data_IF_565944062332
#
_entry.id   IF_565944062332
#
_cell.length_a   1.000
_cell.length_b   1.000
_cell.length_c   1.000
_cell.angle_alpha   90.00
_cell.angle_beta   90.00
_cell.angle_gamma   90.00
#
_symmetry.space_group_name_H-M   'P 1'
#
loop_
_entity.id
_entity.type
_entity.pdbx_description
1 polymer ?
#
# COMPACT_ATOMS: atom_id res chain seq x y z
N UNK A 1 -44.13 -13.86 -57.06
CA UNK A 1 -43.17 -13.72 -56.88
C UNK A 1 -42.55 -12.44 -54.85
N UNK A 2 -42.19 -13.59 -54.16
CA UNK A 2 -41.94 -13.64 -53.17
C UNK A 2 -40.55 -14.22 -52.53
N UNK A 3 -39.98 -13.95 -52.38
CA UNK A 3 -38.28 -14.73 -52.03
C UNK A 3 -37.85 -14.43 -50.91
N UNK A 4 -37.85 -15.40 -49.38
CA UNK A 4 -37.38 -16.91 -49.68
C UNK A 4 -36.02 -16.46 -48.96
N UNK A 5 -35.69 -15.93 -47.97
CA UNK A 5 -35.06 -15.86 -47.48
C UNK A 5 -34.57 -15.92 -45.98
N UNK A 6 -35.69 -15.89 -45.46
CA UNK A 6 -36.06 -15.60 -43.12
C UNK A 6 -35.98 -16.71 -43.09
N UNK A 7 -35.66 -18.13 -43.76
CA UNK A 7 -35.96 -19.59 -42.92
C UNK A 7 -34.77 -20.08 -43.00
N UNK A 8 -33.78 -19.54 -42.96
CA UNK A 8 -32.17 -20.13 -43.00
C UNK A 8 -31.56 -20.05 -41.51
N UNK A 9 -32.05 -19.58 -40.53
CA UNK A 9 -31.32 -19.08 -39.49
C UNK A 9 -31.86 -20.02 -37.99
N UNK A 10 -32.90 -21.08 -38.50
CA UNK A 10 -33.41 -22.10 -37.20
C UNK A 10 -33.08 -23.36 -37.38
N UNK A 11 -31.81 -23.49 -37.98
CA UNK A 11 -31.30 -25.08 -38.16
C UNK A 11 -29.62 -25.30 -37.49
N UNK A 12 -29.24 -24.97 -37.06
CA UNK A 12 -27.79 -24.68 -36.39
C UNK A 12 -27.66 -24.56 -34.87
N UNK A 13 -29.12 -24.83 -34.11
CA UNK A 13 -29.27 -24.44 -32.62
C UNK A 13 -29.65 -26.17 -32.15
N UNK A 14 -29.57 -26.94 -33.09
CA UNK A 14 -30.51 -28.32 -32.73
C UNK A 14 -28.92 -29.58 -32.67
N UNK A 15 -27.64 -29.02 -32.78
CA UNK A 15 -26.62 -30.28 -32.66
C UNK A 15 -24.94 -29.70 -32.02
N UNK A 16 -25.72 -29.13 -30.70
CA UNK A 16 -24.27 -29.18 -30.55
C UNK A 16 -24.63 -30.03 -28.87
N UNK A 17 -25.91 -30.67 -28.93
CA UNK A 17 -25.96 -31.53 -27.76
C UNK A 17 -25.59 -33.09 -27.89
N UNK A 18 -24.83 -33.23 -28.70
CA UNK A 18 -24.03 -34.83 -28.19
C UNK A 18 -22.45 -34.69 -29.14
N UNK A 19 -21.99 -33.96 -28.00
CA UNK A 19 -20.07 -34.62 -27.66
C UNK A 19 -20.47 -34.97 -26.05
N UNK A 20 -19.93 -36.26 -25.88
CA UNK A 20 -19.59 -36.79 -24.84
C UNK A 20 -18.40 -36.26 -24.17
N UNK A 21 -18.01 -34.81 -23.93
CA UNK A 21 -16.73 -34.44 -23.60
C UNK A 21 -16.75 -34.49 -22.13
N UNK A 22 -15.77 -35.34 -21.42
CA UNK A 22 -15.61 -35.47 -19.89
C UNK A 22 -14.65 -34.45 -19.81
N UNK A 23 -15.38 -33.51 -19.14
CA UNK A 23 -14.89 -32.32 -18.49
C UNK A 23 -15.31 -33.01 -17.47
N UNK A 24 -14.52 -33.39 -16.55
CA UNK A 24 -14.83 -33.19 -14.61
C UNK A 24 -14.90 -31.85 -14.12
N UNK A 25 -15.53 -31.31 -14.38
CA UNK A 25 -15.93 -30.33 -13.37
C UNK A 25 -15.63 -30.90 -12.53
N UNK A 26 -14.29 -29.98 -11.60
CA UNK A 26 -14.12 -29.45 -10.75
C UNK A 26 -14.87 -28.32 -10.31
N UNK A 27 -15.38 -29.03 -9.12
CA UNK A 27 -16.26 -27.70 -8.43
C UNK A 27 -15.57 -26.54 -7.89
N UNK A 28 -15.81 -25.21 -8.40
CA UNK A 28 -14.91 -24.22 -8.23
C UNK A 28 -14.91 -24.31 -6.51
N UNK A 29 -13.94 -24.77 -6.09
CA UNK A 29 -13.20 -24.58 -4.57
C UNK A 29 -14.24 -22.68 -4.49
N UNK A 30 -15.15 -22.67 -3.24
CA UNK A 30 -15.73 -21.60 -2.96
C UNK A 30 -14.66 -21.15 -2.32
N UNK A 31 -13.83 -20.19 -3.05
CA UNK A 31 -12.86 -19.48 -2.06
C UNK A 31 -13.73 -18.28 -1.16
N UNK A 32 -13.43 -18.72 -0.28
CA UNK A 32 -13.85 -17.56 0.63
C UNK A 32 -12.83 -17.08 0.97
N UNK A 33 -12.85 -15.49 0.49
CA UNK A 33 -11.69 -14.40 0.71
C UNK A 33 -11.27 -14.95 2.46
N UNK A 34 -10.36 -14.50 2.65
CA UNK A 34 -9.99 -14.27 3.98
C UNK A 34 -11.29 -13.04 4.83
N UNK A 35 -11.44 -13.28 5.73
CA UNK A 35 -12.30 -11.87 6.32
C UNK A 35 -11.66 -10.49 6.11
N UNK A 36 -10.58 -10.43 5.84
CA UNK A 36 -9.29 -9.08 5.24
C UNK A 36 -9.98 -8.55 3.92
N UNK A 37 -10.87 -9.07 3.30
CA UNK A 37 -11.72 -7.71 2.31
C UNK A 37 -12.44 -6.79 3.05
N UNK A 38 -12.44 -7.16 4.57
CA UNK A 38 -13.17 -5.82 5.37
C UNK A 38 -12.60 -4.33 5.45
N UNK A 39 -10.88 -4.43 5.02
CA UNK A 39 -10.34 -2.84 4.90
C UNK A 39 -10.61 -2.44 3.56
N UNK A 40 -10.78 -2.43 2.75
CA UNK A 40 -11.36 -2.11 1.79
C UNK A 40 -11.84 -0.84 1.28
N UNK A 41 -13.40 -1.32 2.22
CA UNK A 41 -14.55 -0.45 2.18
C UNK A 41 -14.76 0.83 3.50
N UNK A 42 -13.00 0.44 4.41
CA UNK A 42 -12.57 0.96 5.37
C UNK A 42 -12.02 2.58 5.64
N UNK A 43 -11.23 2.47 3.69
CA UNK A 43 -10.19 3.32 3.10
C UNK A 43 -10.99 4.65 2.16
N UNK A 44 -12.61 4.36 1.93
CA UNK A 44 -13.03 5.37 1.27
C UNK A 44 -12.87 6.64 1.83
N UNK A 45 -13.65 6.62 2.86
CA UNK A 45 -14.09 7.72 3.70
C UNK A 45 -12.46 8.28 3.71
N UNK A 46 -11.36 7.71 4.36
CA UNK A 46 -10.16 8.35 4.34
C UNK A 46 -9.65 8.83 3.06
N UNK A 47 -9.68 8.33 2.14
CA UNK A 47 -9.22 8.53 0.89
C UNK A 47 -9.93 9.98 0.31
N UNK A 48 -11.15 10.27 0.59
CA UNK A 48 -12.18 11.21 -0.38
C UNK A 48 -11.71 12.18 0.62
N UNK A 49 -11.99 12.35 2.26
CA UNK A 49 -11.00 13.05 2.59
C UNK A 49 -9.99 13.74 2.60
N UNK A 50 -8.67 12.64 2.24
CA UNK A 50 -7.61 13.63 2.11
C UNK A 50 -7.26 14.10 0.68
N UNK A 51 -7.83 13.24 -0.46
CA UNK A 51 -8.15 13.99 -1.16
C UNK A 51 -8.74 15.33 -1.52
N UNK A 52 -9.47 15.37 -1.02
CA UNK A 52 -10.20 16.91 -0.72
C UNK A 52 -9.22 18.08 -0.20
N UNK A 53 -8.71 17.48 1.00
CA UNK A 53 -7.62 18.46 1.26
C UNK A 53 -6.41 18.72 1.06
N UNK A 54 -5.59 17.46 -0.15
CA UNK A 54 -5.23 17.53 -1.21
C UNK A 54 -5.09 18.61 -2.38
N UNK A 55 -6.55 18.70 -2.53
CA UNK A 55 -7.04 19.26 -4.12
C UNK A 55 -7.51 20.77 -3.53
N UNK A 56 -7.58 20.95 -2.09
CA UNK A 56 -8.10 22.19 -1.33
C UNK A 56 -6.60 22.65 -1.56
N UNK A 57 -5.69 22.44 -0.81
CA UNK A 57 -4.28 22.69 -0.79
C UNK A 57 -3.33 23.20 -2.31
N UNK A 58 -3.72 22.34 -3.24
CA UNK A 58 -2.88 22.54 -4.30
C UNK A 58 -3.77 22.61 -5.60
N UNK A 59 -3.19 23.07 -6.84
CA UNK A 59 -3.73 23.34 -8.48
C UNK A 59 -3.23 22.25 -9.08
N UNK A 60 -1.75 21.48 -8.39
CA UNK A 60 -1.24 20.99 -9.10
C UNK A 60 -1.89 19.09 -9.41
N UNK A 61 -1.37 18.63 -10.24
CA UNK A 61 -1.74 16.41 -10.25
C UNK A 61 -1.73 16.31 -8.74
N UNK A 62 -2.58 15.18 -8.40
CA UNK A 62 -2.30 14.77 -7.20
C UNK A 62 -2.45 13.70 -7.59
N UNK A 63 -1.46 12.69 -7.10
CA UNK A 63 -1.44 10.91 -7.34
C UNK A 63 -0.87 10.52 -5.60
N UNK A 64 -1.66 9.89 -4.99
CA UNK A 64 -1.67 9.13 -3.65
C UNK A 64 -1.70 7.97 -3.79
N UNK A 65 -1.30 6.95 -2.75
CA UNK A 65 -2.10 5.31 -2.45
C UNK A 65 -2.50 5.34 -1.09
N UNK A 66 -3.62 5.71 -0.84
CA UNK A 66 -4.55 5.91 0.27
C UNK A 66 -4.41 4.74 1.40
N UNK A 67 -3.78 3.31 0.97
CA UNK A 67 -3.75 2.43 1.30
C UNK A 67 -2.42 2.31 2.01
N UNK A 68 -1.66 2.58 0.95
CA UNK A 68 0.04 2.76 1.37
C UNK A 68 -0.05 3.56 2.46
N UNK A 69 -0.49 4.62 2.26
CA UNK A 69 -0.13 5.89 3.57
C UNK A 69 -1.33 5.22 5.17
N UNK A 70 -2.06 5.03 4.61
CA UNK A 70 -3.06 4.12 5.92
C UNK A 70 -2.41 2.85 6.31
N UNK A 71 -1.69 2.00 5.98
CA UNK A 71 -0.31 0.88 6.09
C UNK A 71 0.94 1.63 6.72
N UNK A 72 1.37 2.66 6.59
CA UNK A 72 2.42 3.39 7.73
C UNK A 72 1.59 3.86 8.95
N UNK A 73 0.74 4.38 8.42
CA UNK A 73 0.39 5.17 10.19
C UNK A 73 -0.33 3.97 11.05
N UNK A 74 -0.47 2.52 9.96
CA UNK A 74 -1.14 1.52 11.10
C UNK A 74 0.00 1.11 11.46
N UNK A 75 1.57 1.10 10.56
CA UNK A 75 2.60 0.30 11.68
C UNK A 75 3.18 1.24 12.36
N UNK A 76 2.97 2.50 12.01
CA UNK A 76 3.15 3.57 13.41
C UNK A 76 2.58 3.73 14.63
N UNK A 77 0.95 3.11 14.39
CA UNK A 77 0.28 2.65 15.80
C UNK A 77 1.17 1.96 16.50
N UNK A 78 1.48 0.61 16.49
CA UNK A 78 2.28 -0.34 16.93
C UNK A 78 2.74 0.21 18.00
N UNK A 79 3.64 1.63 17.52
CA UNK A 79 5.11 2.35 18.61
C UNK A 79 3.99 3.37 20.00
N UNK A 80 3.01 3.26 19.44
CA UNK A 80 1.89 4.87 20.30
C UNK A 80 1.10 3.91 21.16
N UNK A 81 0.99 4.50 22.53
CA UNK A 81 -0.44 4.25 23.64
C UNK A 81 -1.32 5.67 23.51
N UNK A 82 -2.44 5.44 23.70
CA UNK A 82 -3.40 6.43 24.76
C UNK A 82 -3.93 7.35 23.41
N UNK A 83 -3.70 8.69 23.74
CA UNK A 83 -4.22 9.60 23.00
C UNK A 83 -3.77 9.55 21.41
N UNK A 84 -2.58 9.60 21.17
CA UNK A 84 -1.17 9.51 20.25
C UNK A 84 -1.78 7.85 19.17
N UNK A 85 -2.19 7.07 20.01
CA UNK A 85 -2.58 5.66 19.40
C UNK A 85 -4.02 6.36 18.63
N UNK A 86 -4.71 7.38 19.67
CA UNK A 86 -6.22 6.73 19.26
C UNK A 86 -6.71 7.60 17.95
N UNK A 87 -5.82 8.91 17.89
CA UNK A 87 -5.81 9.93 16.88
C UNK A 87 -5.41 9.24 15.60
N UNK A 88 -3.86 8.44 15.60
CA UNK A 88 -3.69 8.15 14.33
C UNK A 88 -4.86 7.33 13.52
N UNK A 89 -5.33 6.02 14.25
CA UNK A 89 -6.24 5.73 14.43
C UNK A 89 -7.63 5.75 13.83
N UNK A 90 -8.18 7.17 14.32
CA UNK A 90 -9.42 7.75 13.93
C UNK A 90 -8.66 8.81 12.37
N UNK A 91 -7.90 9.60 12.60
CA UNK A 91 -7.00 10.05 11.05
C UNK A 91 -7.31 8.88 10.18
N UNK A 92 -7.13 7.93 9.69
CA UNK A 92 -7.06 6.85 9.09
C UNK A 92 -8.87 5.90 8.64
N UNK A 93 -9.66 7.09 9.62
CA UNK A 93 -11.54 6.28 9.79
C UNK A 93 -11.42 4.85 10.22
N UNK A 94 -10.66 4.29 11.22
CA UNK A 94 -10.50 3.37 11.81
C UNK A 94 -11.38 3.26 12.92
N UNK A 95 -12.87 2.75 13.17
CA UNK A 95 -14.00 2.34 14.05
C UNK A 95 -13.50 1.45 14.84
N UNK A 96 -13.61 1.61 16.20
CA UNK A 96 -13.20 0.35 17.23
C UNK A 96 -13.92 -0.74 17.38
N UNK A 97 -14.91 -0.61 16.79
CA UNK A 97 -16.25 -1.65 16.65
C UNK A 97 -16.29 -2.69 16.00
N UNK A 98 -14.89 -2.90 15.27
CA UNK A 98 -14.57 -4.24 14.78
C UNK A 98 -13.56 -4.89 14.54
N UNK A 99 -13.20 -5.73 14.27
CA UNK A 99 -11.91 -6.65 15.00
C UNK A 99 -11.14 -6.44 15.69
N UNK A 100 -10.30 -7.01 16.44
CA UNK A 100 -9.13 -6.92 17.48
C UNK A 100 -7.94 -6.24 16.64
N UNK A 101 -7.58 -5.20 16.98
CA UNK A 101 -6.05 -4.80 16.30
C UNK A 101 -5.60 -5.60 15.70
N UNK A 102 -4.70 -7.10 16.56
CA UNK A 102 -4.13 -7.81 15.79
C UNK A 102 -4.03 -8.71 14.90
N UNK A 103 -5.94 -8.61 14.76
CA UNK A 103 -6.20 -9.35 13.13
C UNK A 103 -5.77 -8.58 12.15
N UNK A 104 -6.34 -7.05 12.20
CA UNK A 104 -5.94 -5.97 11.17
C UNK A 104 -4.60 -6.11 10.86
N UNK A 105 -3.68 -5.43 12.16
CA UNK A 105 -2.12 -6.07 11.35
C UNK A 105 -1.90 -6.93 10.96
N UNK A 106 -2.42 -8.26 10.95
CA UNK A 106 -2.14 -9.66 10.32
C UNK A 106 -2.44 -9.30 9.08
N UNK A 107 -3.79 -8.82 9.27
CA UNK A 107 -4.73 -8.72 7.69
C UNK A 107 -4.10 -7.84 6.81
N UNK A 108 -3.26 -6.79 7.00
CA UNK A 108 -2.28 -6.11 6.34
C UNK A 108 -0.94 -6.51 5.95
N UNK A 109 -0.49 -7.33 7.39
CA UNK A 109 0.81 -7.94 6.74
C UNK A 109 0.20 -8.70 4.98
N UNK A 110 -0.75 -9.49 5.02
CA UNK A 110 -1.08 -10.06 4.40
C UNK A 110 -1.68 -9.44 2.89
N UNK A 111 -2.15 -8.59 3.13
CA UNK A 111 -2.40 -7.34 1.77
C UNK A 111 -0.73 -7.08 1.40
N UNK A 112 0.04 -6.74 2.11
CA UNK A 112 1.45 -6.27 1.68
C UNK A 112 2.48 -7.24 1.24
N UNK A 113 2.15 -8.54 1.49
CA UNK A 113 2.34 -9.64 1.00
C UNK A 113 1.68 -10.05 -0.95
N UNK A 114 0.53 -10.02 -0.87
CA UNK A 114 -0.25 -9.47 -2.31
C UNK A 114 0.51 -8.42 -2.95
N UNK A 115 0.41 -7.07 -2.44
CA UNK A 115 0.72 -6.39 -3.38
C UNK A 115 1.95 -6.36 -3.46
N UNK A 116 3.06 -7.13 -3.01
CA UNK A 116 4.35 -6.95 -3.02
C UNK A 116 4.92 -8.13 -3.75
N UNK A 117 3.85 -9.04 -4.39
CA UNK A 117 4.14 -10.40 -5.14
C UNK A 117 4.57 -9.94 -6.81
N UNK A 118 5.23 -10.83 -7.62
CA UNK A 118 5.58 -10.31 -8.60
C UNK A 118 4.21 -10.73 -9.34
N UNK A 119 3.87 -9.63 -10.41
CA UNK A 119 2.73 -9.62 -10.93
C UNK A 119 3.06 -10.20 -12.19
N UNK A 120 2.44 -10.90 -13.33
CA UNK A 120 2.80 -10.84 -15.08
C UNK A 120 2.54 -9.75 -15.81
N UNK A 121 1.61 -9.02 -15.63
CA UNK A 121 1.08 -7.79 -16.30
C UNK A 121 1.33 -6.07 -14.96
N UNK A 122 1.30 -6.59 -13.95
CA UNK A 122 1.38 -5.11 -13.41
C UNK A 122 2.31 -5.37 -11.91
N UNK A 123 3.06 -4.96 -11.96
CA UNK A 123 4.38 -4.42 -10.53
C UNK A 123 3.97 -3.60 -9.62
N UNK A 124 3.18 -3.94 -8.70
CA UNK A 124 3.25 -3.01 -7.52
C UNK A 124 4.47 -3.10 -6.56
N UNK A 125 4.92 -2.07 -5.81
CA UNK A 125 6.05 -2.26 -4.97
C UNK A 125 5.88 -1.16 -3.95
N UNK A 126 5.38 -1.86 -2.94
CA UNK A 126 5.12 -0.61 -1.80
C UNK A 126 5.88 -0.94 -0.11
N UNK A 127 6.72 0.16 0.37
CA UNK A 127 7.07 -0.43 1.50
C UNK A 127 7.14 1.27 2.38
N UNK A 128 7.52 0.82 3.86
CA UNK A 128 8.11 1.71 4.93
C UNK A 128 9.45 1.52 5.18
N UNK A 129 10.45 2.87 5.01
CA UNK A 129 11.13 2.98 5.99
C UNK A 129 11.50 3.84 7.14
N UNK A 130 11.78 3.63 7.95
CA UNK A 130 11.80 3.78 9.52
C UNK A 130 13.01 4.48 9.57
N UNK A 131 13.28 5.92 9.75
CA UNK A 131 14.63 6.50 10.17
C UNK A 131 14.60 6.88 11.46
N UNK A 132 15.16 6.22 12.89
CA UNK A 132 15.19 6.85 14.45
C UNK A 132 16.65 7.12 14.38
N UNK A 133 16.65 8.03 15.54
CA UNK A 133 17.97 8.53 15.75
C UNK A 133 18.63 7.73 16.45
N UNK A 134 20.39 7.48 16.61
CA UNK A 134 21.16 6.97 16.98
C UNK A 134 21.01 6.70 18.65
N UNK A 135 20.41 7.72 19.61
CA UNK A 135 20.13 8.19 21.06
C UNK A 135 18.57 7.19 21.55
N UNK A 136 18.05 7.21 20.45
CA UNK A 136 16.54 6.51 21.20
C UNK A 136 17.23 4.67 21.26
N UNK A 137 17.16 4.37 22.34
CA UNK A 137 17.48 3.06 22.94
C UNK A 137 16.27 2.00 23.43
N UNK A 138 14.96 2.29 23.15
CA UNK A 138 14.45 2.16 23.58
C UNK A 138 13.06 0.71 22.69
N UNK A 139 13.23 1.07 21.45
CA UNK A 139 12.17 0.69 20.51
C UNK A 139 12.50 -0.96 19.71
N UNK A 140 13.19 -1.48 20.38
CA UNK A 140 13.29 -3.34 20.14
C UNK A 140 11.98 -3.73 19.51
N UNK A 141 11.31 -4.08 20.88
CA UNK A 141 9.71 -4.96 20.40
C UNK A 141 9.11 -4.10 19.10
N UNK A 142 9.18 -2.40 19.57
CA UNK A 142 8.49 -1.91 18.13
C UNK A 142 9.29 -2.53 16.63
N UNK A 143 10.25 -1.82 16.70
CA UNK A 143 11.13 -2.34 15.27
C UNK A 143 10.96 -3.75 15.45
N UNK A 144 11.06 -5.07 15.84
CA UNK A 144 10.58 -6.18 15.77
C UNK A 144 9.37 -6.56 14.88
N UNK A 145 7.64 -5.73 15.78
CA UNK A 145 6.69 -5.77 14.93
C UNK A 145 6.72 -5.25 13.80
N UNK A 146 7.44 -4.07 13.38
CA UNK A 146 7.39 -3.27 12.30
C UNK A 146 8.38 -4.45 10.76
N UNK A 147 9.24 -5.04 11.50
CA UNK A 147 9.75 -5.93 10.32
C UNK A 147 9.16 -7.11 10.06
N UNK A 148 8.50 -7.79 11.18
CA UNK A 148 7.65 -8.95 10.99
C UNK A 148 6.35 -8.90 10.86
N UNK A 149 5.39 -7.33 11.01
CA UNK A 149 4.36 -7.14 10.18
C UNK A 149 4.42 -7.00 9.09
N UNK A 150 4.96 -5.89 9.02
CA UNK A 150 4.67 -4.74 7.82
C UNK A 150 6.06 -5.06 7.11
N UNK A 151 6.73 -5.85 7.50
CA UNK A 151 8.75 -6.14 6.26
C UNK A 151 9.11 -4.94 6.19
N UNK A 152 8.83 -3.56 6.73
CA UNK A 152 9.51 -2.64 7.00
C UNK A 152 10.73 -2.57 7.65
N UNK A 153 11.85 -1.60 6.86
CA UNK A 153 13.09 -1.30 7.27
C UNK A 153 13.21 -0.10 8.54
N UNK A 154 13.97 -0.44 9.26
CA UNK A 154 14.56 0.57 10.38
C UNK A 154 15.85 0.83 10.15
N UNK A 155 16.28 1.96 10.02
CA UNK A 155 17.60 2.57 9.69
C UNK A 155 17.50 3.31 11.50
N UNK A 156 19.24 3.63 11.44
CA UNK A 156 19.67 4.21 12.96
C UNK A 156 20.29 5.72 11.90
N UNK A 157 20.44 6.55 12.14
CA UNK A 157 20.25 7.77 11.83
C UNK A 157 20.89 8.56 12.56
N UNK A 158 22.09 10.09 12.31
CA UNK A 158 22.69 11.09 13.52
C UNK A 158 21.86 12.09 13.37
N UNK A 159 20.53 13.01 13.58
CA UNK A 159 19.92 13.90 12.87
C UNK A 159 20.78 15.44 13.39
N UNK A 160 21.82 15.05 14.08
CA UNK A 160 22.61 16.07 14.48
C UNK A 160 22.98 16.72 13.30
N UNK A 161 23.74 15.50 12.72
CA UNK A 161 24.42 15.95 11.22
C UNK A 161 22.98 16.26 10.12
N UNK A 162 22.92 17.05 9.65
CA UNK A 162 21.81 17.02 8.98
C UNK A 162 21.82 16.78 7.24
N UNK A 163 23.20 16.90 7.15
CA UNK A 163 23.74 16.69 5.57
C UNK A 163 24.07 15.00 5.27
N UNK A 164 24.96 14.89 6.59
CA UNK A 164 25.12 13.42 6.23
C UNK A 164 23.95 12.58 6.37
N UNK A 165 22.87 13.13 7.58
CA UNK A 165 21.36 12.46 7.75
C UNK A 165 20.79 11.88 6.52
N UNK A 166 20.28 13.35 5.77
CA UNK A 166 19.85 13.14 4.61
C UNK A 166 20.72 12.90 3.51
N UNK A 167 21.91 12.49 2.99
CA UNK A 167 22.06 11.84 2.14
C UNK A 167 22.27 9.99 2.50
N UNK A 168 22.19 9.93 3.88
CA UNK A 168 21.89 8.29 4.42
C UNK A 168 20.52 8.09 4.13
N UNK A 169 19.34 8.69 4.46
CA UNK A 169 18.51 8.43 4.06
C UNK A 169 18.01 8.46 2.16
N UNK A 170 18.42 9.57 1.84
CA UNK A 170 17.70 9.01 0.31
C UNK A 170 18.83 8.10 -0.60
N UNK A 171 20.24 7.63 -0.11
CA UNK A 171 21.05 6.47 -0.76
C UNK A 171 19.97 5.10 -0.08
N UNK A 172 19.68 5.16 1.48
CA UNK A 172 18.90 4.36 1.60
C UNK A 172 17.49 4.15 0.91
N UNK A 173 17.09 4.90 0.29
CA UNK A 173 15.43 4.90 -0.45
C UNK A 173 15.85 4.76 -1.90
N UNK A 174 16.84 4.80 -2.28
CA UNK A 174 17.92 4.76 -3.39
C UNK A 174 18.05 3.65 -3.73
N UNK A 175 18.68 2.62 -3.01
CA UNK A 175 18.62 1.70 -2.81
C UNK A 175 17.69 0.54 -2.97
N UNK A 176 16.62 1.14 -1.58
CA UNK A 176 15.11 0.08 -1.52
C UNK A 176 14.72 0.01 -3.17
N UNK A 177 14.46 1.59 -3.47
CA UNK A 177 13.70 1.25 -4.51
C UNK A 177 14.34 1.28 -5.97
N UNK A 178 15.59 0.41 -6.17
CA UNK A 178 16.72 0.34 -7.17
C UNK A 178 16.88 1.13 -7.67
N UNK A 179 16.94 2.57 -7.71
CA UNK A 179 17.23 3.99 -8.16
C UNK A 179 15.96 4.42 -8.81
N UNK A 180 14.55 3.73 -8.76
CA UNK A 180 13.54 4.50 -9.36
C UNK A 180 12.81 5.64 -8.50
N UNK A 181 13.53 5.58 -7.41
CA UNK A 181 12.93 7.05 -6.37
C UNK A 181 14.58 7.86 -5.78
N UNK A 182 14.91 9.40 -6.13
CA UNK A 182 16.25 9.69 -6.06
C UNK A 182 15.89 10.98 -5.04
N UNK A 183 16.36 11.41 -4.07
CA UNK A 183 16.49 12.66 -3.37
C UNK A 183 15.35 13.08 -2.86
N UNK A 184 14.19 12.76 -1.86
CA UNK A 184 13.23 12.53 -1.43
C UNK A 184 13.00 13.61 -0.56
N UNK A 185 13.95 13.42 0.25
CA UNK A 185 14.13 14.68 1.32
C UNK A 185 15.20 15.52 1.49
N UNK A 186 15.02 16.48 1.24
CA UNK A 186 15.60 17.96 0.98
C UNK A 186 15.86 18.51 2.67
N UNK A 187 15.26 18.83 3.29
CA UNK A 187 15.38 19.69 4.55
C UNK A 187 15.11 18.46 6.02
N UNK A 188 16.06 18.42 6.58
CA UNK A 188 16.00 17.55 7.96
C UNK A 188 16.29 19.02 9.14
N UNK A 189 15.40 18.55 10.43
CA UNK A 189 15.59 19.24 11.92
C UNK A 189 17.15 18.62 12.40
N UNK A 190 17.49 19.55 13.24
CA UNK A 190 18.77 18.73 13.96
C UNK A 190 18.25 17.85 15.42
N UNK A 191 16.84 18.82 15.62
CA UNK A 191 16.02 18.11 16.80
C UNK A 191 15.09 17.21 16.32
N UNK A 192 14.94 16.63 15.24
CA UNK A 192 14.57 14.85 14.81
C UNK A 192 14.68 13.93 15.57
N UNK A 193 13.82 13.02 16.27
CA UNK A 193 14.14 12.18 16.82
C UNK A 193 13.81 10.63 15.85
N UNK A 194 12.74 11.21 14.79
CA UNK A 194 11.82 10.21 13.98
C UNK A 194 11.77 10.63 12.48
N UNK A 195 12.02 10.05 10.81
CA UNK A 195 11.63 10.27 10.04
C UNK A 195 11.02 9.09 9.56
N UNK A 196 9.90 9.30 9.14
CA UNK A 196 9.08 8.02 7.78
C UNK A 196 9.13 8.20 6.63
N UNK A 197 9.24 7.57 6.11
CA UNK A 197 9.46 7.27 4.40
C UNK A 197 8.66 6.48 3.55
N UNK A 198 7.23 6.86 3.31
CA UNK A 198 6.55 5.52 2.71
C UNK A 198 6.74 5.56 1.56
N UNK A 199 6.51 4.95 0.49
CA UNK A 199 6.43 4.79 -1.06
C UNK A 199 5.58 4.03 -1.39
N UNK A 200 5.15 3.82 -2.95
CA UNK A 200 4.15 2.89 -3.98
C UNK A 200 4.85 3.29 -5.17
N UNK A 201 5.49 2.01 -5.80
CA UNK A 201 5.42 2.18 -7.29
C UNK A 201 4.85 0.99 -8.14
N UNK A 202 4.28 1.80 -9.20
CA UNK A 202 3.62 0.92 -10.04
C UNK A 202 3.88 0.94 -11.11
N UNK A 203 4.11 -0.31 -11.95
CA UNK A 203 4.44 -0.73 -12.81
C UNK A 203 3.89 -1.31 -13.97
N UNK A 204 2.68 -1.16 -14.65
CA UNK A 204 2.66 -1.63 -15.98
C UNK A 204 3.38 -1.93 -16.96
N UNK A 205 3.13 -3.64 -17.56
CA UNK A 205 3.55 -3.55 -18.63
C UNK A 205 2.44 -3.35 -19.87
N UNK A 206 2.75 -2.52 -20.34
CA UNK A 206 1.52 -2.04 -22.14
C UNK A 206 2.23 -1.24 -22.73
N UNK A 207 1.84 -0.56 -23.87
CA UNK A 207 2.12 0.69 -24.25
C UNK A 207 2.18 1.83 -23.84
N UNK A 208 3.77 2.32 -23.87
CA UNK A 208 4.37 3.61 -23.41
C UNK A 208 3.59 4.27 -22.40
N UNK A 209 3.71 3.49 -21.56
CA UNK A 209 4.00 4.59 -20.10
C UNK A 209 4.96 3.88 -18.77
N UNK A 210 6.24 3.64 -18.95
CA UNK A 210 6.28 3.96 -17.72
C UNK A 210 6.33 4.68 -16.52
N UNK A 211 5.42 4.45 -15.88
CA UNK A 211 4.35 5.52 -15.09
C UNK A 211 5.36 4.90 -13.52
N UNK A 212 6.87 5.32 -12.86
CA UNK A 212 7.51 5.31 -12.08
C UNK A 212 7.17 6.15 -11.17
N UNK A 213 5.91 6.21 -10.39
CA UNK A 213 5.13 7.37 -9.22
C UNK A 213 5.79 7.16 -7.87
N UNK A 214 6.14 8.64 -7.41
CA UNK A 214 6.55 8.20 -5.95
C UNK A 214 5.73 9.37 -5.08
N UNK A 215 5.08 8.92 -3.94
CA UNK A 215 4.30 9.89 -2.93
C UNK A 215 5.37 10.21 -2.07
N UNK A 216 5.79 10.89 -1.69
CA UNK A 216 6.96 11.35 -0.62
C UNK A 216 6.37 12.18 0.29
N UNK A 217 5.41 11.03 1.09
CA UNK A 217 5.09 11.70 2.91
C UNK A 217 6.32 11.72 3.63
N UNK A 218 6.95 12.86 3.74
CA UNK A 218 8.54 13.08 4.89
C UNK A 218 7.09 13.78 6.15
N UNK A 219 6.67 12.26 6.66
CA UNK A 219 6.23 12.71 8.72
C UNK A 219 7.26 12.94 9.27
N UNK A 220 7.76 13.89 9.97
CA UNK A 220 8.62 14.34 10.57
C UNK A 220 7.48 14.39 11.87
N UNK A 221 7.77 13.34 12.88
CA UNK A 221 7.00 13.00 14.28
C UNK A 221 7.51 13.61 15.33
N UNK A 222 7.99 14.55 15.67
CA UNK A 222 8.67 15.10 16.86
C UNK A 222 8.05 14.54 17.99
N UNK A 223 8.50 13.50 18.90
CA UNK A 223 7.65 13.41 20.46
C UNK A 223 8.46 14.75 21.40
#
# INVERSE_FOLDING_TARGET
MVSSITWGFLLLAGLCSQVPGSLRRSKPAIYKPPRFFSIAPRLDNFTFKLYHELAYQSKNNIIFSPVSIALAFLMLSLGTKGDTHTQILWGIDYKFKKPPMAEIHKGLAHLLEILNQPGDQIQITTSTMLFLDKRLKHAHKFLDNVKRLYHSKAFSVNFRDTEEAKKEINDQIKVETQGKIVAVVEKLDRDMAFALVNYMIYEGKGRTTRLSWFCPFSLAVTF
#
